data_IF_309438490980
#
_entry.id   IF_309438490980
#
_cell.length_a   1.000
_cell.length_b   1.000
_cell.length_c   1.000
_cell.angle_alpha   90.00
_cell.angle_beta   90.00
_cell.angle_gamma   90.00
#
_symmetry.space_group_name_H-M   'P 1'
#
loop_
_entity.id
_entity.type
_entity.pdbx_description
1 polymer ?
#
# COMPACT_ATOMS: atom_id res chain seq x y z
N UNK A 1 14.06 -10.14 -17.22
CA UNK A 1 14.06 -11.21 -16.59
C UNK A 1 14.69 -10.95 -14.89
N UNK A 2 13.49 -10.85 -14.03
CA UNK A 2 13.03 -12.11 -13.83
C UNK A 2 11.82 -11.76 -13.25
N UNK A 3 10.80 -12.47 -13.84
CA UNK A 3 9.53 -12.96 -12.83
C UNK A 3 9.92 -14.31 -11.75
N UNK A 4 9.17 -13.71 -10.60
CA UNK A 4 9.60 -14.68 -9.44
C UNK A 4 9.51 -16.59 -10.26
N UNK A 5 10.81 -17.01 -9.90
CA UNK A 5 10.85 -18.60 -10.56
C UNK A 5 10.12 -19.55 -10.26
N UNK A 6 8.97 -19.17 -9.08
CA UNK A 6 8.20 -19.88 -8.42
C UNK A 6 6.56 -20.13 -8.51
N UNK A 7 6.71 -18.18 -8.79
CA UNK A 7 4.96 -18.38 -8.76
C UNK A 7 4.01 -18.10 -7.25
N UNK A 8 5.13 -18.59 -6.46
CA UNK A 8 4.35 -18.43 -4.85
C UNK A 8 3.78 -17.24 -4.62
N UNK A 9 2.78 -17.26 -4.37
CA UNK A 9 2.10 -16.52 -3.58
C UNK A 9 2.76 -16.00 -1.95
N UNK A 10 3.24 -15.04 -2.01
CA UNK A 10 3.14 -14.33 -0.59
C UNK A 10 1.65 -14.13 0.35
N UNK A 11 1.40 -15.51 0.54
CA UNK A 11 -0.16 -15.51 1.22
C UNK A 11 0.04 -14.79 2.89
N UNK A 12 -1.15 -13.75 2.06
CA UNK A 12 -1.58 -12.71 3.17
C UNK A 12 -1.31 -11.01 2.56
N UNK A 13 -0.19 -11.24 1.89
CA UNK A 13 0.29 -10.06 1.08
C UNK A 13 -0.25 -10.09 -0.28
N UNK A 14 -0.57 -10.92 -0.93
CA UNK A 14 -1.12 -11.23 -2.58
C UNK A 14 -2.96 -11.12 -1.77
N UNK A 15 -3.00 -12.05 -0.71
CA UNK A 15 -4.64 -11.80 -0.46
C UNK A 15 -4.78 -10.53 -0.31
N UNK A 16 -4.10 -9.65 0.66
CA UNK A 16 -4.56 -8.32 0.99
C UNK A 16 -4.45 -6.79 -0.32
N UNK A 17 -3.67 -7.22 -1.51
CA UNK A 17 -3.66 -6.72 -2.67
C UNK A 17 -4.88 -6.98 -3.64
N UNK A 18 -4.97 -8.45 -3.53
CA UNK A 18 -6.40 -8.88 -3.88
C UNK A 18 -7.42 -8.29 -3.26
N UNK A 19 -8.33 -8.14 -2.60
CA UNK A 19 -8.99 -7.19 -1.30
C UNK A 19 -8.97 -5.76 -1.84
N UNK A 20 -7.65 -5.01 -1.59
CA UNK A 20 -7.90 -3.72 -2.42
C UNK A 20 -8.16 -3.57 -3.83
N UNK A 21 -7.83 -4.31 -4.55
CA UNK A 21 -8.15 -4.53 -5.56
C UNK A 21 -9.55 -4.64 -6.00
N UNK A 22 -10.43 -5.00 -5.34
CA UNK A 22 -11.60 -5.44 -4.96
C UNK A 22 -12.60 -4.77 -4.10
N UNK A 23 -11.81 -3.83 -3.45
CA UNK A 23 -12.22 -2.39 -2.61
C UNK A 23 -12.85 -2.80 -1.75
N UNK A 24 -12.38 -4.74 -1.05
CA UNK A 24 -12.59 -4.77 -0.15
C UNK A 24 -11.18 -4.47 0.99
N UNK A 25 -10.25 -3.84 0.55
CA UNK A 25 -9.21 -3.84 1.27
C UNK A 25 -9.34 -3.52 2.97
N UNK A 26 -8.40 -4.18 3.76
CA UNK A 26 -9.15 -4.48 5.55
C UNK A 26 -7.53 -3.92 6.35
N UNK A 27 -7.55 -4.10 7.77
CA UNK A 27 -6.15 -4.21 8.30
C UNK A 27 -6.36 -4.83 9.76
N UNK A 28 -5.41 -5.95 10.19
CA UNK A 28 -5.84 -6.53 11.51
C UNK A 28 -5.84 -5.68 12.32
N UNK A 29 -6.57 -5.86 13.57
CA UNK A 29 -6.60 -4.84 14.77
C UNK A 29 -6.33 -5.82 16.17
N UNK A 30 -5.93 -5.71 16.79
CA UNK A 30 -5.64 -6.54 18.09
C UNK A 30 -6.87 -5.74 19.03
N UNK A 31 -7.08 -6.15 20.39
CA UNK A 31 -7.93 -6.16 21.34
C UNK A 31 -7.47 -4.80 21.92
N UNK A 32 -5.91 -4.25 21.75
CA UNK A 32 -5.55 -3.33 22.21
C UNK A 32 -5.90 -1.83 21.57
N UNK A 33 -6.41 -2.51 20.50
CA UNK A 33 -6.78 -1.10 19.62
C UNK A 33 -6.01 -0.61 18.19
N UNK A 34 -4.68 -1.71 18.45
CA UNK A 34 -3.70 -1.66 17.75
C UNK A 34 -3.82 -2.23 16.13
N UNK A 35 -3.54 -1.14 15.13
CA UNK A 35 -3.89 -1.64 13.69
C UNK A 35 -2.37 -2.24 13.18
N UNK A 36 -2.80 -3.03 12.21
CA UNK A 36 -1.33 -3.51 11.22
C UNK A 36 -1.71 -4.36 10.11
N UNK A 37 -0.73 -4.13 9.12
CA UNK A 37 -0.78 -4.13 7.92
C UNK A 37 -0.72 -5.91 7.16
N UNK A 38 -1.80 -6.88 6.60
CA UNK A 38 -1.34 -7.94 6.70
C UNK A 38 -0.15 -8.54 6.14
N UNK A 39 0.47 -9.47 6.07
CA UNK A 39 0.15 -10.76 7.02
C UNK A 39 1.03 -10.33 8.20
N UNK A 40 0.15 -10.85 9.26
CA UNK A 40 0.36 -10.42 10.86
C UNK A 40 -0.13 -11.95 11.49
N UNK A 41 0.06 -12.71 12.46
CA UNK A 41 0.01 -13.21 13.65
C UNK A 41 0.03 -12.61 14.96
N UNK A 42 0.29 -11.93 15.46
CA UNK A 42 0.92 -11.48 16.36
C UNK A 42 1.68 -9.90 16.30
N UNK A 43 0.42 -9.03 17.27
CA UNK A 43 0.42 -7.38 17.41
C UNK A 43 1.96 -7.38 17.63
N UNK A 44 2.44 -6.12 17.25
CA UNK A 44 4.15 -5.82 16.92
C UNK A 44 3.97 -4.86 17.90
N UNK A 45 2.73 -4.04 18.29
CA UNK A 45 2.97 -2.95 20.03
C UNK A 45 2.62 -3.58 21.02
N UNK A 46 1.55 -4.51 20.88
CA UNK A 46 1.36 -5.11 22.92
C UNK A 46 1.43 -6.52 22.49
N UNK A 47 2.24 -6.94 21.60
CA UNK A 47 2.25 -8.75 21.23
C UNK A 47 0.97 -9.85 21.84
N UNK A 48 0.06 -9.52 21.33
CA UNK A 48 -1.21 -9.81 21.27
C UNK A 48 -1.48 -10.78 20.37
N UNK A 49 -1.78 -12.01 20.30
CA UNK A 49 -2.01 -13.44 19.08
C UNK A 49 -3.69 -12.72 18.44
N UNK A 50 -4.36 -12.50 19.21
CA UNK A 50 -5.54 -12.20 18.53
C UNK A 50 -5.88 -11.13 17.89
N UNK A 51 -6.11 -11.17 16.47
CA UNK A 51 -6.45 -10.11 15.28
C UNK A 51 -6.95 -10.29 14.67
N UNK A 52 -7.99 -9.85 14.79
CA UNK A 52 -9.37 -9.42 13.56
C UNK A 52 -9.40 -8.73 12.53
N UNK A 53 -9.81 -9.25 11.58
CA UNK A 53 -9.93 -8.13 9.93
C UNK A 53 -10.66 -7.29 10.17
N UNK A 54 -10.53 -6.04 10.11
CA UNK A 54 -11.41 -4.92 10.37
C UNK A 54 -11.36 -3.78 8.52
N UNK A 55 -12.18 -3.23 8.14
CA UNK A 55 -12.02 -2.93 6.96
C UNK A 55 -11.55 -1.59 7.07
N UNK A 56 -10.65 -0.99 5.76
CA UNK A 56 -9.66 -0.18 6.15
C UNK A 56 -11.29 1.41 5.47
N UNK A 57 -10.71 2.26 6.35
CA UNK A 57 -11.56 3.78 5.98
C UNK A 57 -11.46 3.39 4.74
N UNK A 58 -12.43 4.35 3.49
CA UNK A 58 -12.62 4.69 2.05
C UNK A 58 -11.31 5.47 1.98
N UNK A 59 -11.01 6.78 2.71
CA UNK A 59 -9.74 7.24 2.69
C UNK A 59 -9.09 7.22 3.81
N UNK A 60 -7.62 7.68 2.84
CA UNK A 60 -6.38 8.26 4.11
C UNK A 60 -6.15 9.61 3.79
N UNK A 61 -4.76 9.52 5.12
CA UNK A 61 -4.51 10.87 4.57
C UNK A 61 -2.59 11.21 4.63
N UNK A 62 -2.58 11.39 3.27
CA UNK A 62 -1.14 11.55 2.71
C UNK A 62 0.21 11.87 3.47
N UNK A 63 0.97 11.49 4.27
CA UNK A 63 1.73 11.50 5.22
C UNK A 63 2.77 12.11 4.91
N UNK A 64 3.90 11.44 3.83
CA UNK A 64 4.57 11.66 3.37
C UNK A 64 5.07 11.71 1.59
N UNK A 65 6.15 11.97 0.65
CA UNK A 65 5.99 11.48 0.07
C UNK A 65 7.59 11.76 -0.80
N UNK A 66 8.19 10.93 -1.84
CA UNK A 66 9.45 10.97 -2.29
C UNK A 66 8.99 10.81 -4.26
N UNK A 67 9.59 11.49 -4.93
CA UNK A 67 9.37 11.66 -6.19
C UNK A 67 10.97 10.82 -6.50
N UNK A 68 10.40 9.67 -7.20
CA UNK A 68 11.99 9.03 -8.02
C UNK A 68 11.92 9.46 -9.16
N UNK A 69 13.51 9.64 -10.03
CA UNK A 69 13.22 10.24 -10.82
C UNK A 69 14.41 9.52 -11.12
N UNK A 70 15.29 8.36 -10.71
CA UNK A 70 16.03 7.73 -11.30
C UNK A 70 15.97 6.13 -10.56
N UNK A 71 15.35 5.11 -11.15
CA UNK A 71 14.95 4.27 -10.16
C UNK A 71 15.86 2.87 -10.99
N UNK A 72 15.87 2.08 -10.35
CA UNK A 72 16.21 0.34 -10.54
C UNK A 72 16.01 0.29 -11.84
N UNK A 73 16.81 -0.76 -12.70
CA UNK A 73 15.75 -1.04 -13.90
C UNK A 73 14.46 -1.96 -13.85
N UNK A 74 14.09 -2.48 -12.65
CA UNK A 74 12.56 -2.95 -12.29
C UNK A 74 12.01 -1.99 -12.15
N UNK A 75 11.73 -0.81 -12.61
CA UNK A 75 10.96 0.33 -12.57
C UNK A 75 11.15 1.55 -13.61
N UNK A 76 12.39 1.16 -14.29
CA UNK A 76 12.78 2.51 -14.99
C UNK A 76 12.00 2.81 -16.13
N UNK A 77 10.58 2.07 -16.29
CA UNK A 77 9.75 2.94 -17.27
C UNK A 77 8.60 3.07 -16.69
N UNK A 78 8.83 3.19 -15.28
CA UNK A 78 7.73 3.91 -14.61
C UNK A 78 8.12 5.40 -14.13
N UNK A 79 9.26 5.64 -14.16
CA UNK A 79 9.83 7.45 -13.93
C UNK A 79 9.70 8.37 -14.83
N UNK A 80 9.18 9.23 -14.13
CA UNK A 80 9.32 9.39 -12.87
C UNK A 80 7.95 9.17 -11.87
N UNK A 81 8.13 8.44 -10.60
CA UNK A 81 7.15 8.07 -9.80
C UNK A 81 7.15 8.77 -8.79
N UNK A 82 5.54 8.73 -8.10
CA UNK A 82 5.79 9.04 -6.42
C UNK A 82 5.52 8.16 -5.70
N UNK A 83 6.76 7.61 -5.18
CA UNK A 83 6.07 6.60 -3.49
C UNK A 83 5.64 7.17 -2.80
N UNK A 84 4.72 6.87 -1.63
CA UNK A 84 3.73 7.73 -0.88
C UNK A 84 3.44 6.51 0.48
N UNK A 85 3.74 7.46 1.65
CA UNK A 85 2.97 6.36 2.67
C UNK A 85 1.92 7.25 3.33
N UNK A 86 0.81 6.51 3.25
CA UNK A 86 -0.86 7.34 3.57
C UNK A 86 -0.96 6.56 5.27
N UNK A 87 -1.61 7.39 5.82
CA UNK A 87 -2.55 6.95 7.15
C UNK A 87 -4.07 6.57 6.45
N UNK A 88 -4.44 5.04 6.80
CA UNK A 88 -5.61 4.70 7.10
C UNK A 88 -6.22 4.06 8.33
N UNK A 89 -6.60 5.17 9.15
CA UNK A 89 -7.22 4.61 10.43
C UNK A 89 -5.66 4.39 11.25
N UNK A 90 -5.52 3.20 12.12
CA UNK A 90 -4.53 3.04 13.08
C UNK A 90 -3.33 2.69 11.85
N UNK A 91 -3.80 2.31 10.82
CA UNK A 91 -2.11 1.63 10.18
C UNK A 91 -1.77 2.60 8.71
N UNK A 92 -0.90 2.52 8.62
CA UNK A 92 0.15 3.42 7.91
C UNK A 92 0.69 2.36 6.39
N UNK A 93 0.20 2.63 5.33
CA UNK A 93 -0.05 1.82 4.24
C UNK A 93 1.38 2.80 3.06
N UNK A 94 2.37 1.91 2.38
CA UNK A 94 2.86 2.51 1.52
C UNK A 94 2.68 2.16 0.04
N UNK A 95 2.81 3.00 -0.88
CA UNK A 95 1.94 2.53 -2.52
C UNK A 95 2.65 3.73 -3.20
N UNK A 96 2.26 4.05 -4.64
CA UNK A 96 2.86 4.51 -5.50
C UNK A 96 1.31 5.62 -5.58
N UNK A 97 2.01 7.14 -5.38
CA UNK A 97 0.92 8.18 -5.91
C UNK A 97 0.84 7.90 -7.36
N UNK A 98 -0.87 7.68 -7.69
CA UNK A 98 -1.04 7.98 -9.26
C UNK A 98 -1.70 9.24 -9.31
N UNK A 99 -1.66 9.56 -10.94
CA UNK A 99 -2.07 10.86 -11.66
C UNK A 99 -2.18 12.18 -10.75
N UNK A 100 -0.58 12.28 -9.83
CA UNK A 100 -0.59 13.53 -9.29
C UNK A 100 0.82 14.25 -9.99
N UNK A 101 0.47 15.15 -10.23
CA UNK A 101 1.66 16.47 -10.30
C UNK A 101 2.56 16.85 -9.14
N UNK A 102 3.75 15.67 -8.82
CA UNK A 102 4.37 16.22 -8.06
C UNK A 102 4.38 17.91 -7.02
N UNK A 103 4.28 19.17 -7.76
CA UNK A 103 4.28 20.17 -7.22
C UNK A 103 2.91 20.30 -6.72
N UNK A 104 1.89 19.55 -6.85
CA UNK A 104 0.47 19.88 -6.25
C UNK A 104 0.51 18.80 -5.30
N UNK A 105 1.70 18.12 -4.74
CA UNK A 105 1.25 17.60 -3.70
C UNK A 105 1.47 18.43 -2.37
N UNK A 106 0.35 18.16 -1.88
CA UNK A 106 0.34 18.56 0.13
C UNK A 106 0.44 17.24 0.97
N UNK A 107 0.90 17.22 2.33
CA UNK A 107 0.59 16.48 3.19
C UNK A 107 -0.51 17.15 4.11
N UNK A 108 -1.15 15.95 4.20
CA UNK A 108 -2.58 15.66 5.40
C UNK A 108 -3.84 15.70 3.66
N UNK A 109 -3.45 15.87 2.15
CA UNK A 109 -4.23 15.56 1.57
C UNK A 109 -5.17 14.38 1.36
N UNK A 110 -6.56 13.90 1.27
CA UNK A 110 -7.21 12.72 1.11
C UNK A 110 -6.71 12.10 -0.13
N UNK A 111 -6.49 10.63 0.13
CA UNK A 111 -6.36 9.34 -0.92
C UNK A 111 -6.69 8.38 -0.58
N UNK A 112 -7.62 7.71 -2.15
CA UNK A 112 -7.95 6.52 -2.04
C UNK A 112 -6.59 5.44 -2.20
N UNK A 113 -6.94 4.47 -1.44
CA UNK A 113 -5.80 3.22 -1.60
C UNK A 113 -6.82 1.76 -2.83
N UNK A 114 -5.99 1.93 -3.23
CA UNK A 114 -6.41 1.31 -4.90
C UNK A 114 -5.14 0.35 -5.46
N UNK A 115 -5.18 0.08 -6.50
CA UNK A 115 -4.19 -1.60 -7.22
C UNK A 115 -3.45 -0.64 -8.86
N UNK A 116 -2.79 -1.02 -8.69
CA UNK A 116 -1.65 -0.31 -10.14
C UNK A 116 -0.82 -1.65 -10.67
N UNK A 117 -0.40 -1.11 -12.46
CA UNK A 117 0.53 -2.35 -12.46
C UNK A 117 1.80 -1.50 -12.88
N UNK A 118 2.75 -1.97 -12.74
CA UNK A 118 4.32 -1.41 -13.17
C UNK A 118 4.31 -1.07 -14.65
N UNK A 119 4.53 -0.21 -14.75
CA UNK A 119 4.93 -0.01 -16.69
C UNK A 119 5.88 -1.15 -16.91
N UNK A 120 7.23 -0.65 -16.15
CA UNK A 120 8.44 -1.81 -16.23
C UNK A 120 7.98 -3.55 -16.36
N UNK A 121 7.50 -3.87 -15.20
CA UNK A 121 7.11 -4.98 -15.28
C UNK A 121 5.89 -5.57 -15.27
N UNK A 122 5.24 -5.16 -15.16
CA UNK A 122 3.57 -5.82 -15.39
C UNK A 122 3.25 -6.13 -14.15
N UNK A 123 4.23 -5.75 -12.84
CA UNK A 123 3.87 -6.56 -11.44
C UNK A 123 2.92 -5.28 -10.98
N UNK A 124 1.27 -6.36 -10.04
CA UNK A 124 0.81 -5.73 -9.64
C UNK A 124 0.99 -4.81 -8.30
N UNK A 125 0.80 -4.09 -7.84
CA UNK A 125 1.91 -2.72 -6.55
C UNK A 125 0.46 -1.95 -6.36
N UNK A 126 0.54 -1.25 -4.75
CA UNK A 126 -0.16 -0.43 -4.42
C UNK A 126 -0.20 0.38 -4.58
N UNK A 127 -1.71 1.31 -5.05
CA UNK A 127 -1.83 2.46 -5.45
C UNK A 127 -2.37 3.69 -4.69
N UNK A 128 -2.21 4.67 -4.91
CA UNK A 128 -3.07 6.03 -4.07
C UNK A 128 -3.56 7.16 -5.36
N UNK A 129 -4.99 7.38 -5.73
CA UNK A 129 -5.21 8.08 -6.15
C UNK A 129 -5.67 9.40 -5.41
N UNK A 130 -5.23 10.35 -5.61
CA UNK A 130 -6.40 11.68 -5.17
C UNK A 130 -7.53 11.88 -4.92
N UNK A 131 -8.14 12.66 -3.85
CA UNK A 131 -9.54 12.57 -3.58
C UNK A 131 -9.92 14.21 -3.95
#
# INVERSE_FOLDING_TARGET
>A
MSADPTGARDEGFDDFVDAVAEGEGYYLECDSGHGSVPPRRVCPDCGGSDLTETPLPDAGELRTYTVTHVATPSFSEDTPYVTAIASFGPVRITGQLREADPEELERGMPVELTTARSATTDRRLLAFDPR
#
